data_IF_529363965383
#
_entry.id   IF_529363965383
#
_cell.length_a   1.000
_cell.length_b   1.000
_cell.length_c   1.000
_cell.angle_alpha   90.00
_cell.angle_beta   90.00
_cell.angle_gamma   90.00
#
_symmetry.space_group_name_H-M   'P 1'
#
loop_
_entity.id
_entity.type
_entity.pdbx_description
1 polymer ?
#
# COMPACT_ATOMS: atom_id res chain seq x y z
N UNK A 1 -4.23 5.22 16.07
CA UNK A 1 -2.67 5.41 15.91
C UNK A 1 -2.57 6.64 15.66
N UNK A 2 -1.82 7.47 16.46
CA UNK A 2 -1.51 9.00 16.27
C UNK A 2 -1.27 9.32 14.83
N UNK A 3 0.16 8.61 14.63
CA UNK A 3 0.60 9.30 13.10
C UNK A 3 -0.49 9.11 11.70
N UNK A 4 -1.21 8.02 11.65
CA UNK A 4 -2.19 8.33 10.51
C UNK A 4 -3.37 9.15 10.89
N UNK A 5 -3.64 9.42 12.35
CA UNK A 5 -4.66 10.54 12.59
C UNK A 5 -4.19 11.89 11.76
N UNK A 6 -2.70 11.94 12.22
CA UNK A 6 -1.78 13.28 12.07
C UNK A 6 -1.87 13.57 10.64
N UNK A 7 -1.22 12.64 9.74
CA UNK A 7 -0.96 12.49 8.64
C UNK A 7 -2.97 13.01 7.90
N UNK A 8 -4.11 12.58 8.40
CA UNK A 8 -5.40 12.74 7.70
C UNK A 8 -5.56 13.91 7.77
N UNK A 9 -5.35 14.93 9.25
CA UNK A 9 -5.03 16.30 9.84
C UNK A 9 -4.45 17.35 8.82
N UNK A 10 -3.25 16.95 8.56
CA UNK A 10 -2.40 17.48 7.56
C UNK A 10 -2.34 17.16 6.23
N UNK A 11 -3.33 15.93 5.64
CA UNK A 11 -4.04 16.03 4.27
C UNK A 11 -5.24 17.00 4.33
N UNK A 12 -5.87 17.25 5.11
CA UNK A 12 -7.03 18.39 5.38
C UNK A 12 -6.45 20.17 5.04
N UNK A 13 -5.25 20.10 5.29
CA UNK A 13 -4.39 21.02 5.44
C UNK A 13 -3.67 21.61 6.22
N UNK A 14 -2.99 22.37 6.77
CA UNK A 14 -2.41 23.16 7.71
C UNK A 14 -1.55 24.47 7.73
N UNK A 15 -2.10 25.53 8.61
CA UNK A 15 -1.67 27.11 8.90
C UNK A 15 -0.56 27.05 9.62
N UNK A 16 0.77 27.40 8.84
CA UNK A 16 1.82 28.07 9.59
C UNK A 16 1.49 29.86 10.09
N UNK A 17 1.75 29.72 11.44
CA UNK A 17 2.32 30.85 11.47
C UNK A 17 2.81 31.81 10.76
N UNK A 18 3.12 33.18 10.58
CA UNK A 18 4.41 34.41 10.31
C UNK A 18 5.21 33.88 10.81
N UNK A 19 5.72 34.03 9.70
CA UNK A 19 7.92 33.13 9.89
C UNK A 19 8.45 34.88 9.63
N UNK A 20 10.12 34.70 9.79
CA UNK A 20 10.51 36.12 9.39
C UNK A 20 10.76 36.27 7.84
N UNK A 21 10.22 34.93 7.07
CA UNK A 21 10.62 35.06 5.22
C UNK A 21 8.86 34.70 5.00
N UNK A 22 8.01 35.07 5.29
CA UNK A 22 7.15 34.36 5.31
C UNK A 22 5.61 35.46 6.40
N UNK A 23 5.42 36.46 5.99
CA UNK A 23 4.74 37.47 6.78
C UNK A 23 3.74 37.45 6.95
N UNK A 24 2.59 36.43 5.97
CA UNK A 24 1.48 35.92 5.98
C UNK A 24 1.02 34.39 6.63
N UNK A 25 2.37 33.59 7.01
CA UNK A 25 1.66 32.25 7.03
C UNK A 25 2.00 31.76 5.91
N UNK A 26 2.05 30.37 5.94
CA UNK A 26 1.99 29.83 5.07
C UNK A 26 0.77 28.29 5.09
N UNK A 27 0.06 27.78 3.74
CA UNK A 27 -0.83 27.18 4.12
C UNK A 27 -0.20 25.99 3.70
N UNK A 28 -0.09 24.52 4.08
CA UNK A 28 0.63 23.48 3.53
C UNK A 28 -0.65 22.18 3.39
N UNK A 29 -0.60 21.24 2.53
CA UNK A 29 -0.64 19.95 2.58
C UNK A 29 0.25 18.49 2.78
N UNK A 30 0.40 17.86 3.69
CA UNK A 30 0.73 16.78 3.92
C UNK A 30 0.57 15.72 3.60
N UNK A 31 1.11 14.78 2.36
CA UNK A 31 1.18 13.21 2.17
C UNK A 31 1.92 12.46 2.10
N UNK A 32 2.09 11.24 2.41
CA UNK A 32 3.53 10.22 1.86
C UNK A 32 2.91 10.16 0.57
N UNK A 33 4.06 10.13 -0.37
CA UNK A 33 4.61 10.03 -1.81
C UNK A 33 4.51 8.62 -2.11
N UNK A 34 5.32 7.78 -1.33
CA UNK A 34 6.08 6.43 -1.71
C UNK A 34 6.48 5.97 -0.68
N UNK A 35 6.17 4.79 -0.25
CA UNK A 35 6.83 3.66 0.75
C UNK A 35 7.94 2.61 0.07
N UNK A 36 9.02 3.27 0.48
CA UNK A 36 10.32 2.44 0.35
C UNK A 36 10.67 1.39 1.34
N UNK A 37 11.01 0.41 1.06
CA UNK A 37 11.46 -0.57 2.05
C UNK A 37 12.06 -2.09 1.44
N UNK A 38 12.74 -2.98 2.02
CA UNK A 38 12.55 -4.32 1.70
C UNK A 38 11.57 -4.88 1.37
N UNK A 39 11.46 -6.05 0.21
CA UNK A 39 10.10 -6.72 -0.17
C UNK A 39 9.16 -7.45 1.09
N UNK A 40 9.63 -7.50 2.31
CA UNK A 40 9.45 -8.40 3.43
C UNK A 40 8.31 -7.13 4.19
N UNK A 41 9.30 -6.07 4.45
CA UNK A 41 9.29 -4.97 5.14
C UNK A 41 7.67 -4.46 4.67
N UNK A 42 7.71 -4.65 3.42
CA UNK A 42 6.93 -3.49 2.11
C UNK A 42 5.89 -4.36 2.88
N UNK A 43 5.79 -5.87 1.91
CA UNK A 43 4.91 -6.33 2.34
C UNK A 43 3.61 -6.47 3.37
N UNK A 44 4.53 -6.14 4.35
CA UNK A 44 3.72 -5.83 6.17
C UNK A 44 3.05 -4.42 5.87
N UNK A 45 3.58 -3.61 5.68
CA UNK A 45 3.51 -2.40 5.55
C UNK A 45 2.21 -2.30 5.01
N UNK A 46 2.05 -3.05 3.36
CA UNK A 46 1.37 -2.72 2.86
C UNK A 46 0.07 -3.05 2.53
N UNK A 47 0.37 -4.73 3.43
CA UNK A 47 -0.56 -5.90 3.87
C UNK A 47 -0.88 -6.81 2.34
N UNK A 48 0.26 -6.70 2.10
CA UNK A 48 -0.08 -8.02 0.83
C UNK A 48 0.95 -9.56 1.46
N UNK A 49 0.52 -10.23 1.19
CA UNK A 49 0.72 -11.76 1.43
C UNK A 49 2.66 -11.98 1.10
N UNK A 50 3.22 -12.63 1.13
CA UNK A 50 4.38 -13.12 1.61
C UNK A 50 4.86 -13.76 0.11
N UNK A 51 6.07 -14.03 -0.22
CA UNK A 51 6.31 -14.81 -1.21
C UNK A 51 5.52 -16.41 -1.20
N UNK A 52 5.12 -16.88 0.27
CA UNK A 52 4.98 -18.24 0.01
C UNK A 52 3.28 -18.19 -0.43
N UNK A 53 2.86 -17.29 -0.47
CA UNK A 53 1.07 -17.28 -1.44
C UNK A 53 1.34 -16.97 -2.54
N UNK A 54 0.00 -17.60 -3.41
CA UNK A 54 -0.17 -17.18 -4.67
C UNK A 54 0.36 -16.49 -5.35
N UNK A 55 -0.27 -15.50 -4.66
CA UNK A 55 -0.41 -13.79 -5.15
C UNK A 55 0.25 -12.66 -4.30
N UNK A 56 1.76 -13.15 -5.28
CA UNK A 56 3.58 -13.05 -4.63
C UNK A 56 3.61 -11.28 -4.99
N UNK A 57 3.16 -11.37 -5.92
CA UNK A 57 3.45 -9.70 -6.37
C UNK A 57 2.48 -8.57 -5.93
N UNK A 58 3.11 -7.28 -6.04
CA UNK A 58 2.70 -6.24 -5.58
C UNK A 58 2.21 -5.61 -6.75
N UNK A 59 2.25 -5.43 -7.74
CA UNK A 59 1.50 -4.66 -8.55
C UNK A 59 1.16 -5.65 -9.85
N UNK A 60 1.27 -6.82 -9.90
CA UNK A 60 0.35 -7.62 -10.60
C UNK A 60 -0.77 -9.06 -10.26
N UNK A 61 -1.44 -9.55 -10.95
CA UNK A 61 -2.34 -10.30 -10.15
C UNK A 61 -1.78 -11.92 -10.68
N UNK A 62 -0.59 -12.14 -11.17
CA UNK A 62 -0.06 -13.27 -11.64
C UNK A 62 -0.20 -14.23 -10.42
N UNK A 63 -0.67 -15.36 -10.45
CA UNK A 63 -0.45 -16.44 -9.68
C UNK A 63 0.70 -17.10 -9.49
N UNK A 64 1.27 -17.42 -8.23
CA UNK A 64 2.50 -18.57 -8.32
C UNK A 64 2.82 -19.89 -9.28
N UNK A 65 1.69 -20.31 -9.54
CA UNK A 65 1.67 -21.31 -10.42
C UNK A 65 2.42 -21.21 -11.92
N UNK A 66 1.79 -19.69 -12.38
CA UNK A 66 1.71 -18.87 -14.05
C UNK A 66 3.14 -17.99 -13.68
N UNK A 67 3.98 -18.73 -12.55
CA UNK A 67 5.07 -17.35 -12.37
C UNK A 67 6.31 -17.45 -13.72
N UNK A 68 6.35 -18.72 -14.78
CA UNK A 68 6.69 -18.68 -15.71
C UNK A 68 6.34 -18.41 -17.19
N UNK A 69 4.64 -17.48 -17.11
CA UNK A 69 4.22 -17.39 -18.18
C UNK A 69 4.57 -15.49 -18.18
N UNK A 70 5.67 -15.43 -19.19
CA UNK A 70 6.40 -14.12 -19.38
C UNK A 70 5.67 -13.85 -20.80
N UNK A 71 5.03 -12.60 -20.85
CA UNK A 71 4.48 -11.96 -21.29
C UNK A 71 3.28 -10.34 -21.06
N UNK A 72 2.85 -9.38 -21.96
CA UNK A 72 2.12 -8.66 -21.65
C UNK A 72 0.72 -9.21 -21.25
N UNK A 73 0.69 -10.31 -21.93
CA UNK A 73 -0.62 -11.00 -22.02
C UNK A 73 -1.00 -11.73 -20.57
N UNK A 74 -0.23 -12.24 -20.36
CA UNK A 74 0.03 -12.91 -18.77
C UNK A 74 -0.37 -11.68 -17.46
N UNK A 75 0.14 -11.07 -17.62
CA UNK A 75 0.53 -9.28 -16.95
C UNK A 75 -0.26 -8.66 -16.70
N UNK A 76 -1.46 -8.79 -15.76
CA UNK A 76 -2.61 -7.94 -15.28
C UNK A 76 -2.14 -7.14 -14.31
N UNK A 77 -2.12 -6.04 -14.35
CA UNK A 77 -1.75 -4.80 -13.35
C UNK A 77 -3.01 -5.04 -12.24
N UNK A 78 -2.57 -4.93 -10.99
CA UNK A 78 -3.48 -4.72 -10.15
C UNK A 78 -3.89 -3.40 -9.81
N UNK A 79 -5.37 -3.42 -10.18
CA UNK A 79 -6.10 -1.93 -10.17
C UNK A 79 -5.93 -1.85 -8.58
N UNK A 80 -6.61 -0.47 -7.65
CA UNK A 80 -6.76 -0.01 -7.00
C UNK A 80 -8.12 -0.34 -6.55
N UNK A 81 -8.98 -0.56 -7.56
CA UNK A 81 -10.45 -1.05 -7.06
C UNK A 81 -10.41 -2.66 -6.93
N UNK A 82 -9.35 -3.43 -7.63
CA UNK A 82 -9.48 -4.82 -7.36
C UNK A 82 -8.76 -5.36 -5.80
N UNK A 83 -7.78 -3.83 -5.38
CA UNK A 83 -7.11 -3.98 -4.23
C UNK A 83 -8.01 -3.84 -3.15
N UNK A 84 -8.91 -2.81 -2.95
CA UNK A 84 -9.85 -2.59 -2.14
C UNK A 84 -10.54 -3.31 -1.41
N UNK A 85 -11.23 -3.78 -2.95
CA UNK A 85 -12.61 -4.61 -2.41
C UNK A 85 -12.39 -5.83 -1.54
N UNK A 86 -11.35 -6.88 -1.54
CA UNK A 86 -11.31 -7.95 -0.33
C UNK A 86 -10.74 -7.63 0.84
N UNK A 87 -10.21 -6.12 1.11
CA UNK A 87 -10.07 -5.69 2.12
C UNK A 87 -10.93 -4.95 3.00
N UNK A 88 -11.82 -4.52 1.62
CA UNK A 88 -13.45 -3.95 2.90
C UNK A 88 -13.96 -5.58 3.23
N UNK A 89 -13.91 -6.35 2.39
CA UNK A 89 -14.42 -7.37 3.17
C UNK A 89 -13.86 -8.00 4.10
N UNK A 90 -12.29 -8.08 4.13
CA UNK A 90 -11.99 -8.83 5.22
C UNK A 90 -11.83 -7.71 6.75
N UNK A 91 -12.30 -6.08 6.64
CA UNK A 91 -12.42 -5.23 7.40
C UNK A 91 -13.63 -6.10 8.35
N UNK A 92 -14.51 -6.41 8.19
CA UNK A 92 -16.00 -6.38 8.20
C UNK A 92 -15.86 -8.64 8.74
N UNK A 93 -15.08 -9.28 8.16
CA UNK A 93 -14.96 -10.61 8.40
C UNK A 93 -14.62 -11.12 10.04
N UNK A 94 -14.99 -12.37 9.67
CA UNK A 94 -14.44 -12.89 11.49
C UNK A 94 -12.90 -13.79 10.77
N UNK A 95 -12.57 -13.41 12.37
CA UNK A 95 -10.91 -14.12 12.23
C UNK A 95 -10.84 -15.71 10.90
N UNK A 96 -11.72 -16.37 11.18
CA UNK A 96 -11.23 -17.60 9.97
C UNK A 96 -11.77 -16.70 8.18
N UNK A 97 -12.58 -16.03 8.37
CA UNK A 97 -12.94 -15.57 7.07
C UNK A 97 -11.92 -14.50 6.56
N UNK A 98 -10.87 -13.85 7.19
CA UNK A 98 -9.76 -13.05 7.06
C UNK A 98 -8.89 -13.79 6.79
N UNK A 99 -8.69 -14.95 7.36
CA UNK A 99 -7.71 -16.31 6.83
C UNK A 99 -7.92 -16.78 5.89
N UNK A 100 -9.31 -16.87 5.28
CA UNK A 100 -9.46 -16.93 3.69
C UNK A 100 -9.72 -15.84 2.89
N UNK A 101 -9.74 -14.63 2.99
CA UNK A 101 -9.94 -13.67 2.29
C UNK A 101 -8.14 -13.51 2.18
N UNK A 102 -7.33 -13.76 2.91
CA UNK A 102 -6.23 -13.24 2.89
C UNK A 102 -5.26 -14.54 1.77
N UNK A 103 -5.98 -15.92 1.89
CA UNK A 103 -5.24 -16.58 1.27
C UNK A 103 -5.49 -16.80 -0.24
N UNK A 104 -6.98 -16.23 -0.35
CA UNK A 104 -7.25 -15.64 -1.66
C UNK A 104 -6.73 -15.08 -2.63
N UNK A 105 -6.84 -13.38 -2.14
CA UNK A 105 -6.66 -12.47 -2.91
C UNK A 105 -5.09 -12.28 -2.11
N UNK A 106 -4.18 -12.38 -1.30
CA UNK A 106 -2.96 -11.75 -0.96
C UNK A 106 -3.11 -10.81 -0.92
N UNK A 107 -4.16 -10.27 0.20
CA UNK A 107 -4.27 -8.98 0.76
C UNK A 107 -5.13 -9.08 2.24
N UNK A 108 -4.47 -8.35 3.36
CA UNK A 108 -5.28 -7.90 4.06
C UNK A 108 -5.36 -6.19 4.38
N UNK A 109 -6.48 -5.68 5.38
CA UNK A 109 -5.91 -4.65 6.39
C UNK A 109 -4.67 -4.25 6.46
N UNK A 110 -4.29 -2.84 6.09
CA UNK A 110 -3.31 -2.05 6.44
C UNK A 110 -3.76 -0.93 6.82
N UNK A 111 -3.17 -0.19 8.46
CA UNK A 111 -3.73 0.95 8.50
C UNK A 111 -3.20 2.09 7.47
N UNK A 112 -2.52 2.07 6.40
CA UNK A 112 -2.16 2.68 5.37
C UNK A 112 -3.27 3.08 4.22
N UNK A 113 -4.18 2.11 4.33
CA UNK A 113 -5.42 2.14 3.81
C UNK A 113 -6.01 2.95 4.10
N UNK A 114 -6.18 3.19 5.31
CA UNK A 114 -7.35 4.37 6.17
C UNK A 114 -6.75 6.10 5.45
N UNK A 115 -5.58 6.54 4.81
CA UNK A 115 -5.41 7.69 4.69
C UNK A 115 -6.07 7.62 2.80
N UNK A 116 -6.57 8.94 2.65
CA UNK A 116 -7.58 8.89 1.59
C UNK A 116 -7.07 9.07 0.36
N UNK A 117 -5.64 9.41 -0.17
CA UNK A 117 -4.92 9.66 -1.06
C UNK A 117 -4.12 8.18 -1.46
N UNK A 118 -4.16 7.24 -0.24
CA UNK A 118 -3.30 6.29 -0.71
C UNK A 118 -3.46 5.15 -1.66
N UNK A 119 -2.35 4.40 -1.75
CA UNK A 119 -3.05 3.55 -3.32
C UNK A 119 -1.36 2.30 -2.83
N UNK A 120 -1.77 1.53 -2.29
CA UNK A 120 -0.30 0.44 -2.16
C UNK A 120 -0.01 -0.12 -3.54
N UNK A 121 -1.03 -0.10 -4.58
CA UNK A 121 -0.62 -0.80 -6.06
C UNK A 121 0.32 0.61 -7.00
N UNK A 122 0.64 1.66 -6.19
CA UNK A 122 1.08 3.14 -7.30
C UNK A 122 2.05 3.27 -6.48
N UNK A 123 2.05 3.40 -4.75
CA UNK A 123 2.64 4.24 -4.16
C UNK A 123 3.73 3.60 -3.00
N UNK A 124 4.73 2.49 -3.99
CA UNK A 124 5.29 1.61 -3.51
C UNK A 124 6.42 1.04 -4.32
N UNK A 125 7.83 1.86 -3.67
CA UNK A 125 8.78 1.52 -4.38
C UNK A 125 9.32 -0.14 -3.63
N UNK A 126 10.15 -0.58 -5.30
CA UNK A 126 10.88 -1.78 -4.86
C UNK A 126 12.21 -1.80 -4.28
N UNK A 127 12.75 -1.80 -3.57
CA UNK A 127 14.24 -1.19 -2.63
C UNK A 127 15.09 -2.03 -3.84
N UNK A 128 15.75 -1.17 -5.19
CA UNK A 128 16.67 -1.94 -6.00
C UNK A 128 18.33 -2.25 -5.04
N UNK A 129 18.44 -1.70 -3.94
CA UNK A 129 19.63 -1.98 -3.40
C UNK A 129 19.39 -3.15 -3.08
N UNK A 130 17.97 -3.76 -2.52
CA UNK A 130 18.02 -5.43 -2.37
C UNK A 130 18.08 -6.11 -2.99
N UNK A 131 17.47 -6.00 -3.95
CA UNK A 131 16.73 -6.87 -5.10
C UNK A 131 17.80 -6.88 -6.28
N UNK A 132 18.76 -6.22 -6.11
CA UNK A 132 19.97 -6.04 -7.45
C UNK A 132 21.66 -6.25 -6.84
N UNK A 133 21.43 -5.61 -5.92
CA UNK A 133 23.03 -5.66 -5.45
C UNK A 133 22.87 -6.56 -4.25
N UNK A 134 23.40 -7.80 -4.38
CA UNK A 134 23.44 -9.31 -3.25
C UNK A 134 25.03 -9.16 -3.02
#
# INVERSE_FOLDING_TARGET
MPLINKLKELWQGYHFSPTSTGPSGSFIHVAILTAIADVVAMRKLTGFISHSGNHFCNFCTTHKPQIEEIGPQFHYTRSSQNHKAPIAKWLWATPQQRQAIFSEYGVQYSILEDLPYWGATRMVNLDIMHNLIL
#
